data_IF_124182199856
#
_entry.id   IF_124182199856
#
_cell.length_a   1.000
_cell.length_b   1.000
_cell.length_c   1.000
_cell.angle_alpha   90.00
_cell.angle_beta   90.00
_cell.angle_gamma   90.00
#
_symmetry.space_group_name_H-M   'P 1'
#
loop_
_entity.id
_entity.type
_entity.pdbx_description
1 polymer ?
#
# COMPACT_ATOMS: atom_id res chain seq x y z
N UNK A 1 -4.26 -13.96 3.74
CA UNK A 1 -3.37 -14.78 2.85
C UNK A 1 -3.84 -15.42 1.85
N UNK A 2 -4.41 -15.01 1.03
CA UNK A 2 -5.06 -15.97 -0.28
C UNK A 2 -3.97 -15.78 -0.98
N UNK A 3 -3.74 -14.65 -2.06
CA UNK A 3 -3.21 -14.58 -3.36
C UNK A 3 -1.79 -15.31 -3.08
N UNK A 4 -1.37 -15.26 -1.73
CA UNK A 4 0.18 -16.10 -1.62
C UNK A 4 0.29 -17.30 -2.05
N UNK A 5 -0.68 -18.00 -1.29
CA UNK A 5 -1.52 -19.23 -1.93
C UNK A 5 -1.67 -19.53 -3.39
N UNK A 6 -2.56 -18.78 -3.92
CA UNK A 6 -2.55 -18.79 -5.54
C UNK A 6 -1.49 -18.45 -6.27
N UNK A 7 -0.57 -17.54 -5.97
CA UNK A 7 0.79 -17.37 -6.39
C UNK A 7 1.39 -18.30 -6.29
N UNK A 8 2.48 -19.39 -4.82
CA UNK A 8 2.57 -20.48 -4.81
C UNK A 8 2.09 -21.47 -5.69
N UNK A 9 1.07 -21.53 -6.00
CA UNK A 9 0.39 -23.30 -7.16
C UNK A 9 0.63 -22.12 -8.03
N UNK A 10 1.21 -21.60 -9.07
CA UNK A 10 0.99 -21.28 -10.24
C UNK A 10 2.21 -20.56 -10.73
N UNK A 11 3.40 -20.66 -10.05
CA UNK A 11 4.49 -19.78 -9.81
C UNK A 11 5.59 -20.25 -9.44
N UNK A 12 6.82 -20.54 -9.75
CA UNK A 12 7.94 -21.08 -9.28
C UNK A 12 8.27 -19.83 -8.33
N UNK A 13 8.36 -20.10 -7.32
CA UNK A 13 8.73 -19.26 -5.91
C UNK A 13 10.16 -18.85 -5.56
N UNK A 14 11.09 -18.15 -5.46
CA UNK A 14 12.42 -18.10 -4.71
C UNK A 14 12.62 -16.92 -3.76
N UNK A 15 12.38 -17.72 -2.58
CA UNK A 15 12.43 -16.50 -1.29
C UNK A 15 14.02 -16.22 -0.98
N UNK A 16 13.66 -14.82 -0.60
CA UNK A 16 14.76 -14.65 0.03
C UNK A 16 15.30 -14.16 1.46
N UNK A 17 15.86 -14.41 2.33
CA UNK A 17 16.13 -13.98 3.83
C UNK A 17 16.74 -13.17 3.98
N UNK A 18 16.27 -12.58 5.37
CA UNK A 18 17.36 -11.66 6.20
C UNK A 18 17.35 -11.74 7.95
N UNK A 19 18.23 -12.46 8.40
CA UNK A 19 17.89 -12.60 9.66
C UNK A 19 16.76 -13.47 9.95
N UNK A 20 17.41 -14.84 9.41
CA UNK A 20 15.78 -15.67 9.45
C UNK A 20 14.77 -15.76 8.70
N UNK A 21 14.35 -13.86 8.68
CA UNK A 21 12.99 -14.07 8.03
C UNK A 21 12.80 -13.49 6.37
N UNK A 22 11.61 -13.87 6.02
CA UNK A 22 11.35 -14.21 4.41
C UNK A 22 11.28 -12.35 4.57
N UNK A 23 12.52 -12.15 3.67
CA UNK A 23 12.22 -10.29 2.80
C UNK A 23 11.38 -10.00 1.96
N UNK A 24 12.00 -10.95 0.60
CA UNK A 24 11.34 -11.03 -0.33
C UNK A 24 10.61 -12.55 -0.77
N UNK A 25 9.72 -12.33 -1.77
CA UNK A 25 8.99 -13.20 -2.73
C UNK A 25 9.29 -13.03 -4.10
N UNK A 26 10.19 -13.75 -5.17
CA UNK A 26 10.14 -13.50 -6.34
C UNK A 26 9.30 -14.98 -6.83
N UNK A 27 8.61 -14.58 -7.53
CA UNK A 27 7.47 -15.72 -8.39
C UNK A 27 7.77 -15.38 -10.10
N UNK A 28 8.44 -16.65 -10.46
CA UNK A 28 8.70 -16.58 -11.78
C UNK A 28 7.55 -17.24 -12.50
N UNK A 29 6.90 -16.74 -13.58
CA UNK A 29 5.75 -17.74 -14.10
C UNK A 29 6.60 -19.01 -14.60
N UNK A 30 5.50 -19.88 -14.86
CA UNK A 30 6.19 -21.37 -15.68
C UNK A 30 6.00 -21.17 -16.90
N UNK A 31 5.36 -20.26 -17.53
CA UNK A 31 5.12 -20.36 -18.77
C UNK A 31 5.84 -19.05 -19.94
N UNK A 32 6.38 -18.45 -19.06
CA UNK A 32 7.24 -16.95 -19.40
C UNK A 32 8.16 -16.54 -18.58
N UNK A 33 9.44 -16.48 -18.85
CA UNK A 33 10.44 -16.39 -17.73
C UNK A 33 10.46 -14.66 -17.73
N UNK A 34 9.84 -13.45 -18.82
CA UNK A 34 9.66 -12.43 -18.52
C UNK A 34 8.97 -11.83 -17.45
N UNK A 35 8.05 -12.82 -17.57
CA UNK A 35 7.04 -12.75 -16.42
C UNK A 35 7.55 -12.89 -14.65
N UNK A 36 7.63 -12.16 -13.92
CA UNK A 36 8.56 -12.12 -12.46
C UNK A 36 7.25 -11.20 -11.77
N UNK A 37 6.93 -11.32 -10.37
CA UNK A 37 6.01 -10.73 -9.64
C UNK A 37 7.22 -10.77 -8.03
N UNK A 38 7.56 -9.10 -7.87
CA UNK A 38 8.68 -9.38 -6.43
C UNK A 38 7.32 -8.83 -5.51
N UNK A 39 7.57 -9.76 -4.32
CA UNK A 39 6.90 -8.97 -3.28
C UNK A 39 7.90 -8.92 -1.82
N UNK A 40 8.03 -8.18 -1.30
CA UNK A 40 8.53 -7.08 -0.16
C UNK A 40 7.77 -6.93 0.93
N UNK A 41 8.63 -7.64 2.11
CA UNK A 41 7.90 -7.37 3.40
C UNK A 41 8.79 -6.42 4.12
N UNK A 42 8.06 -4.56 3.72
CA UNK A 42 8.31 -3.62 3.99
C UNK A 42 8.95 -2.95 5.07
N UNK A 43 8.00 -4.03 6.50
CA UNK A 43 8.11 -3.98 7.82
C UNK A 43 9.96 -5.07 8.44
N UNK A 44 10.01 -5.64 7.27
CA UNK A 44 11.51 -6.42 7.59
C UNK A 44 12.74 -5.25 7.04
N UNK A 45 12.27 -3.78 6.37
CA UNK A 45 13.24 -2.93 5.65
C UNK A 45 13.28 -2.08 6.77
N UNK A 46 11.70 -1.64 7.08
CA UNK A 46 11.44 -0.54 8.08
C UNK A 46 10.71 -0.64 9.43
N UNK A 47 11.69 -1.21 10.64
CA UNK A 47 10.31 -1.69 12.04
C UNK A 47 9.98 -1.21 12.10
N UNK A 48 9.28 -0.01 11.82
CA UNK A 48 8.15 1.31 11.80
C UNK A 48 7.23 1.67 11.67
N UNK A 49 6.27 2.17 12.49
CA UNK A 49 4.96 2.61 11.32
C UNK A 49 5.34 3.56 10.55
N UNK A 50 4.75 3.99 9.33
CA UNK A 50 4.32 4.57 8.82
C UNK A 50 4.04 6.43 9.29
N UNK A 51 3.57 6.50 10.05
CA UNK A 51 3.31 7.23 10.79
C UNK A 51 4.33 8.14 11.96
N UNK A 52 5.18 6.92 12.76
CA UNK A 52 5.89 7.58 13.60
C UNK A 52 7.32 7.73 12.19
N UNK A 53 7.58 7.10 10.93
CA UNK A 53 8.33 7.60 10.20
C UNK A 53 7.93 9.03 9.99
N UNK A 54 7.13 9.26 9.38
CA UNK A 54 6.44 10.88 8.99
C UNK A 54 7.04 11.56 9.85
N UNK A 55 6.48 11.36 11.38
CA UNK A 55 7.10 12.22 12.27
C UNK A 55 8.58 12.47 12.22
N UNK A 56 9.32 11.49 12.27
CA UNK A 56 10.93 11.20 12.33
C UNK A 56 10.82 12.01 11.64
N UNK A 57 11.23 12.19 10.41
CA UNK A 57 11.09 12.83 9.02
C UNK A 57 11.08 14.17 9.21
N UNK A 58 9.49 14.99 10.07
CA UNK A 58 8.95 16.03 9.67
C UNK A 58 7.95 16.58 8.77
N UNK A 59 7.44 14.97 8.33
CA UNK A 59 6.19 15.52 7.39
C UNK A 59 5.50 15.85 7.37
N UNK A 60 4.76 17.14 6.74
CA UNK A 60 3.58 17.63 7.22
C UNK A 60 2.25 17.12 7.09
N UNK A 61 2.03 16.12 6.17
CA UNK A 61 0.91 15.60 6.35
C UNK A 61 1.11 14.05 6.84
N UNK A 62 0.23 14.29 7.98
CA UNK A 62 0.39 12.64 8.83
C UNK A 62 -0.31 11.71 8.16
N UNK A 63 -0.75 10.28 8.08
CA UNK A 63 -1.86 9.30 7.82
C UNK A 63 -2.42 9.41 8.86
N UNK A 64 -3.90 9.62 8.39
CA UNK A 64 -4.57 9.90 9.50
C UNK A 64 -5.21 8.44 10.83
N UNK A 65 -5.91 7.93 11.26
CA UNK A 65 -6.51 6.97 12.41
C UNK A 65 -7.39 6.54 11.78
N UNK A 66 -7.36 5.26 11.70
CA UNK A 66 -8.63 4.77 11.37
C UNK A 66 -8.97 3.64 12.50
N UNK A 67 -10.69 3.22 12.62
CA UNK A 67 -10.99 2.57 13.82
C UNK A 67 -11.06 1.37 13.32
N UNK A 68 -10.04 0.17 13.19
CA UNK A 68 -9.66 -0.74 12.70
C UNK A 68 -10.87 -1.58 13.35
N UNK A 69 -10.61 -2.36 15.26
CA UNK A 69 -11.68 -2.40 15.55
C UNK A 69 -13.65 -2.10 15.26
N UNK A 70 -13.94 -1.09 14.90
CA UNK A 70 -15.33 -0.89 14.14
C UNK A 70 -15.22 -1.29 13.17
N UNK A 71 -14.34 -2.21 12.18
CA UNK A 71 -14.72 -2.37 11.09
C UNK A 71 -15.67 -3.73 11.22
N UNK A 72 -16.59 -4.39 10.44
CA UNK A 72 -16.86 -6.02 10.28
C UNK A 72 -18.36 -5.95 9.85
N UNK A 73 -18.66 -7.50 9.52
CA UNK A 73 -19.68 -7.27 8.28
C UNK A 73 -21.13 -6.52 8.46
N UNK A 74 -21.24 -5.99 10.31
CA UNK A 74 -22.72 -5.43 10.25
C UNK A 74 -22.47 -3.93 9.75
N UNK A 75 -21.45 -3.91 10.35
CA UNK A 75 -20.87 -2.15 10.05
C UNK A 75 -20.80 -1.60 8.77
N UNK A 76 -19.97 -2.48 7.73
CA UNK A 76 -19.23 -1.63 6.72
C UNK A 76 -20.43 -0.90 5.80
N UNK A 77 -21.45 -0.54 5.98
CA UNK A 77 -22.30 0.65 5.76
C UNK A 77 -22.84 1.47 6.52
N UNK A 78 -22.49 1.73 7.72
CA UNK A 78 -22.67 2.56 8.31
C UNK A 78 -22.44 3.71 8.45
N UNK A 79 -23.26 4.45 8.52
CA UNK A 79 -23.57 6.02 8.25
C UNK A 79 -24.37 6.48 10.08
N UNK A 80 -23.33 7.03 10.87
CA UNK A 80 -23.73 7.39 12.51
C UNK A 80 -22.79 8.82 13.21
N UNK A 81 -22.64 8.25 14.69
CA UNK A 81 -21.66 8.85 15.21
C UNK A 81 -20.19 7.65 14.94
N UNK A 82 -19.17 9.03 15.42
CA UNK A 82 -17.81 8.42 14.75
C UNK A 82 -17.45 7.09 16.11
N UNK A 83 -17.31 6.40 15.82
CA UNK A 83 -17.00 5.27 16.57
C UNK A 83 -16.16 5.56 17.71
N UNK A 84 -16.02 4.64 18.71
CA UNK A 84 -15.39 5.21 20.22
C UNK A 84 -14.34 5.24 20.08
N UNK A 85 -13.19 5.91 20.96
CA UNK A 85 -11.96 5.82 20.77
C UNK A 85 -11.41 4.93 21.00
N UNK A 86 -11.71 3.77 21.97
CA UNK A 86 -11.00 2.64 22.04
C UNK A 86 -11.23 1.48 21.19
N UNK A 87 -11.73 2.35 19.67
CA UNK A 87 -11.67 1.19 18.30
C UNK A 87 -10.71 1.69 17.37
N UNK A 88 -9.76 2.78 17.75
CA UNK A 88 -8.82 3.56 17.02
C UNK A 88 -7.13 2.98 17.67
N UNK A 89 -6.22 2.61 16.87
CA UNK A 89 -5.65 1.89 17.53
C UNK A 89 -4.62 3.43 17.85
N UNK A 90 -3.47 3.75 18.94
CA UNK A 90 -2.47 4.70 19.15
C UNK A 90 -2.89 6.14 18.96
N UNK A 91 -4.35 6.85 19.20
CA UNK A 91 -4.88 8.11 18.58
C UNK A 91 -5.25 8.70 20.31
N UNK A 92 -4.37 9.97 20.47
CA UNK A 92 -4.56 10.81 21.49
C UNK A 92 -6.09 11.13 21.83
N UNK A 93 -6.44 11.76 23.02
CA UNK A 93 -7.94 12.03 23.34
C UNK A 93 -7.96 13.54 22.19
N UNK A 94 -6.85 14.28 22.41
CA UNK A 94 -6.95 15.51 21.63
C UNK A 94 -7.38 15.36 19.60
N UNK A 95 -6.91 14.29 19.63
CA UNK A 95 -6.29 14.04 18.03
C UNK A 95 -7.97 13.03 17.56
N UNK A 96 -8.45 12.67 18.36
CA UNK A 96 -9.86 11.87 18.27
C UNK A 96 -11.02 13.36 18.19
N UNK A 97 -10.63 14.34 19.29
CA UNK A 97 -12.08 14.99 19.21
C UNK A 97 -12.14 16.03 17.70
N UNK A 98 -10.90 15.93 17.31
CA UNK A 98 -10.88 16.36 15.79
C UNK A 98 -11.51 15.50 15.05
N UNK A 99 -12.04 14.61 15.44
CA UNK A 99 -12.71 13.08 14.28
C UNK A 99 -14.22 13.32 14.63
N UNK A 100 -14.83 13.90 15.69
CA UNK A 100 -15.66 13.53 16.24
C UNK A 100 -16.98 13.82 15.25
N UNK A 101 -17.50 13.08 14.53
CA UNK A 101 -18.75 13.73 13.36
C UNK A 101 -20.22 12.57 14.41
N UNK A 102 -21.04 13.60 14.12
CA UNK A 102 -22.62 12.74 14.13
C UNK A 102 -23.09 12.11 12.87
N UNK A 103 -22.53 12.92 11.69
CA UNK A 103 -22.63 12.23 10.39
C UNK A 103 -21.63 11.43 9.52
N UNK A 104 -20.84 10.66 11.01
CA UNK A 104 -19.56 9.72 10.20
C UNK A 104 -19.89 8.73 9.33
N UNK A 105 -19.23 8.52 7.93
CA UNK A 105 -19.66 7.38 7.32
C UNK A 105 -18.03 6.58 6.68
N UNK A 106 -18.36 5.27 7.39
CA UNK A 106 -17.32 4.19 7.14
C UNK A 106 -16.67 4.39 6.20
N UNK A 107 -17.51 4.13 4.98
CA UNK A 107 -16.85 3.96 3.33
C UNK A 107 -16.42 5.27 3.27
N UNK A 108 -17.12 6.57 3.42
CA UNK A 108 -16.28 7.63 2.90
C UNK A 108 -14.86 8.01 3.57
N UNK A 109 -14.80 7.73 5.08
CA UNK A 109 -13.94 7.45 5.66
C UNK A 109 -12.82 6.21 5.38
N UNK A 110 -12.76 5.55 5.40
CA UNK A 110 -12.15 4.41 4.66
C UNK A 110 -11.51 5.03 3.38
N UNK A 111 -12.25 5.37 2.47
CA UNK A 111 -11.69 6.25 1.16
C UNK A 111 -10.99 7.20 1.57
N UNK A 112 -11.40 8.26 2.63
CA UNK A 112 -10.11 9.53 2.87
C UNK A 112 -9.31 8.57 3.41
N UNK A 113 -9.43 7.71 4.34
CA UNK A 113 -8.04 7.43 5.09
C UNK A 113 -6.87 6.70 4.30
N UNK A 114 -7.25 5.59 3.16
CA UNK A 114 -6.40 5.69 1.75
C UNK A 114 -6.40 6.29 1.13
N UNK A 115 -7.03 7.40 0.34
CA UNK A 115 -6.64 8.61 -0.51
C UNK A 115 -5.96 9.49 0.26
N UNK A 116 -5.91 9.72 1.70
CA UNK A 116 -4.83 10.70 2.10
C UNK A 116 -3.53 11.16 1.89
N UNK A 117 -3.52 11.57 1.03
CA UNK A 117 -1.69 11.60 0.19
C UNK A 117 -1.17 11.89 1.23
N UNK A 118 0.21 10.69 0.65
CA UNK A 118 1.69 11.06 0.62
C UNK A 118 2.08 11.64 0.34
N UNK A 119 1.09 13.12 0.35
CA UNK A 119 1.63 15.00 -0.35
C UNK A 119 3.15 15.10 -0.33
N UNK A 120 3.04 14.96 1.20
CA UNK A 120 4.83 16.02 1.49
C UNK A 120 5.68 14.66 1.21
N UNK A 121 5.28 13.77 0.72
CA UNK A 121 6.35 12.86 0.04
C UNK A 121 6.48 13.40 -1.24
N UNK A 122 5.51 13.45 -2.15
CA UNK A 122 5.88 13.81 -3.62
C UNK A 122 6.69 14.94 -3.45
N UNK A 123 6.79 15.85 -3.20
CA UNK A 123 7.63 17.03 -3.30
C UNK A 123 8.82 16.89 -2.75
N UNK A 124 9.45 15.31 -2.17
CA UNK A 124 10.88 15.20 -1.66
C UNK A 124 11.50 14.38 -2.91
N UNK A 125 10.26 14.01 -3.70
CA UNK A 125 11.22 12.71 -4.86
C UNK A 125 11.00 13.62 -6.27
N UNK A 126 11.76 14.46 -6.93
CA UNK A 126 11.50 14.08 -8.23
C UNK A 126 11.58 12.61 -8.78
N UNK A 127 10.74 11.78 -9.91
CA UNK A 127 10.31 11.15 -9.59
C UNK A 127 11.64 10.26 -10.70
N UNK A 128 12.45 10.97 -11.39
CA UNK A 128 13.73 10.42 -12.03
C UNK A 128 14.64 10.34 -11.82
N UNK A 129 15.01 11.50 -11.07
CA UNK A 129 16.34 11.63 -10.25
C UNK A 129 16.90 10.92 -9.02
N UNK A 130 15.62 10.38 -8.17
CA UNK A 130 16.01 9.50 -7.00
C UNK A 130 15.96 8.41 -7.40
N UNK A 131 15.02 7.76 -8.54
CA UNK A 131 15.20 6.46 -8.86
C UNK A 131 16.59 6.05 -9.48
N UNK A 132 17.03 6.88 -10.54
CA UNK A 132 18.26 6.72 -10.82
C UNK A 132 19.55 6.96 -10.36
N UNK A 133 19.45 7.65 -8.55
CA UNK A 133 20.32 7.76 -8.12
C UNK A 133 20.33 5.89 -7.33
N UNK A 134 19.30 5.80 -6.60
CA UNK A 134 18.97 4.43 -6.41
C UNK A 134 19.74 3.04 -6.90
N UNK A 135 19.30 3.39 -7.99
CA UNK A 135 19.85 2.11 -9.03
C UNK A 135 21.42 2.63 -9.20
N UNK A 136 21.93 3.61 -9.44
CA UNK A 136 23.40 4.29 -8.91
C UNK A 136 24.30 3.58 -7.49
N UNK A 137 23.74 4.21 -6.62
CA UNK A 137 23.72 2.96 -6.03
C UNK A 137 24.04 1.84 -5.26
N UNK A 138 22.88 1.31 -5.79
CA UNK A 138 23.12 -0.63 -5.65
C UNK A 138 24.01 -1.16 -6.94
N UNK A 139 23.98 -0.60 -8.07
CA UNK A 139 25.26 -0.90 -8.82
C UNK A 139 26.55 -0.21 -8.15
N UNK A 140 26.80 0.89 -7.16
CA UNK A 140 28.20 0.75 -6.49
C UNK A 140 28.20 -0.09 -5.19
N UNK A 141 27.24 -0.85 -4.95
CA UNK A 141 26.98 -1.57 -3.66
C UNK A 141 27.05 -0.44 -2.62
N UNK A 142 26.60 0.42 -2.71
CA UNK A 142 26.85 1.02 -1.71
C UNK A 142 25.85 1.27 -0.60
N UNK A 143 25.90 1.02 0.34
CA UNK A 143 25.06 1.06 1.59
C UNK A 143 24.50 2.05 2.09
N UNK A 144 23.50 2.89 1.59
CA UNK A 144 22.41 4.01 1.99
C UNK A 144 22.16 3.29 2.98
N UNK A 145 21.71 4.06 4.51
CA UNK A 145 21.03 4.34 5.24
C UNK A 145 19.84 5.18 4.98
N UNK A 146 19.13 4.33 3.56
CA UNK A 146 18.11 4.96 2.71
C UNK A 146 16.95 4.14 2.67
N UNK A 147 16.67 3.37 3.59
CA UNK A 147 15.56 2.37 3.03
C UNK A 147 14.01 3.03 3.35
N UNK A 148 13.43 4.10 3.77
CA UNK A 148 12.31 5.25 3.90
C UNK A 148 11.86 5.51 1.80
N UNK A 149 13.11 6.39 1.65
CA UNK A 149 12.26 6.85 0.00
C UNK A 149 12.41 6.09 -1.04
N UNK A 150 13.11 4.91 -0.73
CA UNK A 150 12.96 3.39 -1.69
C UNK A 150 11.71 2.89 -1.30
N UNK A 151 11.43 3.08 -0.32
CA UNK A 151 10.23 2.11 0.34
C UNK A 151 8.80 3.36 -0.31
N UNK A 152 9.06 4.25 -0.09
CA UNK A 152 8.08 5.54 -0.67
C UNK A 152 8.30 5.36 -2.36
N UNK A 153 9.21 5.26 -2.99
CA UNK A 153 9.47 5.15 -4.52
C UNK A 153 8.69 3.70 -4.94
N UNK A 154 8.43 2.58 -4.06
CA UNK A 154 8.04 1.44 -4.54
C UNK A 154 6.59 1.38 -3.99
N UNK A 155 5.91 1.86 -3.06
CA UNK A 155 4.95 2.23 -2.46
C UNK A 155 4.24 3.13 -3.74
N UNK A 156 4.45 4.21 -4.03
CA UNK A 156 3.95 5.40 -5.25
C UNK A 156 3.68 4.48 -6.27
N UNK A 157 5.11 3.98 -7.01
CA UNK A 157 5.26 3.00 -8.30
C UNK A 157 4.20 1.89 -8.31
N UNK A 158 4.01 1.32 -7.44
CA UNK A 158 2.84 0.51 -7.21
C UNK A 158 1.25 0.96 -7.11
N UNK A 159 1.49 2.03 -6.23
CA UNK A 159 0.05 2.62 -6.79
C UNK A 159 -0.61 3.05 -7.93
N UNK A 160 1.09 3.98 -8.55
CA UNK A 160 0.79 4.69 -9.94
C UNK A 160 0.32 3.54 -11.43
N UNK A 161 0.96 2.20 -10.80
CA UNK A 161 0.85 1.32 -11.52
C UNK A 161 -0.80 0.53 -11.55
N UNK A 162 -1.14 0.52 -10.47
CA UNK A 162 -2.48 -0.09 -10.06
C UNK A 162 -3.57 0.86 -10.41
N UNK A 163 -3.53 2.12 -10.34
CA UNK A 163 -4.39 3.48 -11.06
C UNK A 163 -4.53 3.02 -12.58
N UNK A 164 -3.43 3.05 -13.45
CA UNK A 164 -3.06 2.88 -14.82
C UNK A 164 -3.97 1.44 -14.84
N UNK A 165 -4.04 0.63 -14.53
CA UNK A 165 -4.49 -0.98 -14.51
C UNK A 165 -5.79 -0.92 -14.61
N UNK A 166 -6.44 0.26 -13.44
CA UNK A 166 -7.73 0.89 -13.25
C UNK A 166 -8.56 1.35 -14.28
N UNK A 167 -7.61 2.07 -14.95
CA UNK A 167 -8.37 3.20 -15.77
C UNK A 167 -8.38 2.27 -16.85
N UNK A 168 -7.48 1.61 -17.57
CA UNK A 168 -7.41 0.46 -18.84
C UNK A 168 -9.18 0.00 -18.60
N UNK A 169 -9.42 -0.79 -17.46
CA UNK A 169 -10.42 -1.45 -16.95
C UNK A 169 -11.54 -0.81 -17.25
N UNK A 170 -11.49 0.46 -16.59
CA UNK A 170 -12.87 1.72 -17.14
C UNK A 170 -12.97 1.81 -18.07
N UNK A 171 -11.91 1.46 -18.99
CA UNK A 171 -12.17 2.11 -20.35
C UNK A 171 -12.84 1.01 -21.32
N UNK A 172 -12.42 -0.45 -20.58
CA UNK A 172 -12.92 -1.45 -21.37
C UNK A 172 -14.57 -2.01 -20.63
N UNK A 173 -14.89 -0.95 -19.90
CA UNK A 173 -16.13 -1.58 -19.29
C UNK A 173 -16.58 -2.00 -18.12
N UNK A 174 -15.23 -2.38 -17.89
CA UNK A 174 -15.26 -3.36 -16.40
C UNK A 174 -15.50 -2.50 -14.85
N UNK A 175 -16.30 -2.70 -14.28
CA UNK A 175 -16.74 -2.19 -13.17
C UNK A 175 -16.01 -2.79 -11.98
N UNK A 176 -15.39 -1.85 -11.16
CA UNK A 176 -14.60 -1.99 -9.94
C UNK A 176 -14.96 -1.99 -8.88
N UNK A 177 -15.26 -3.32 -8.13
CA UNK A 177 -15.78 -2.93 -6.82
C UNK A 177 -14.61 -2.77 -5.45
N UNK A 178 -13.54 -3.07 -5.65
CA UNK A 178 -12.65 -3.14 -4.61
C UNK A 178 -11.60 -2.85 -5.22
N UNK A 179 -10.43 -2.28 -4.53
CA UNK A 179 -8.90 -2.62 -4.67
C UNK A 179 -8.10 -2.68 -3.27
N UNK A 180 -6.85 -2.84 -3.16
CA UNK A 180 -5.98 -2.97 -2.36
C UNK A 180 -4.35 -2.80 -3.07
N UNK A 181 -3.32 -2.87 -2.51
CA UNK A 181 -2.34 -2.68 -2.83
C UNK A 181 -1.70 -3.68 -3.66
N UNK A 182 -2.33 -4.67 -3.81
CA UNK A 182 -2.06 -5.89 -5.12
C UNK A 182 -2.97 -6.54 -5.76
N UNK A 183 -4.28 -5.55 -5.52
CA UNK A 183 -5.75 -6.89 -5.67
C UNK A 183 -7.11 -5.68 -6.10
N UNK A 184 -7.65 -6.29 -7.23
CA UNK A 184 -8.37 -5.63 -7.51
C UNK A 184 -9.67 -6.27 -8.07
N UNK A 185 -11.00 -5.85 -7.51
CA UNK A 185 -11.86 -7.10 -7.28
C UNK A 185 -12.90 -6.38 -8.66
N UNK A 186 -13.24 -6.97 -9.72
CA UNK A 186 -14.06 -6.78 -10.67
C UNK A 186 -15.00 -7.56 -11.14
N UNK A 187 -16.40 -7.13 -12.01
CA UNK A 187 -17.31 -7.42 -12.46
C UNK A 187 -17.13 -8.45 -13.74
N UNK A 188 -16.03 -8.72 -14.09
CA UNK A 188 -15.37 -9.24 -15.34
C UNK A 188 -14.50 -9.86 -15.43
N UNK A 189 -14.27 -11.04 -15.91
CA UNK A 189 -13.25 -11.63 -16.19
C UNK A 189 -11.81 -10.37 -16.80
N UNK A 190 -10.62 -10.98 -16.31
CA UNK A 190 -9.41 -10.04 -16.72
C UNK A 190 -9.08 -9.88 -18.13
N UNK A 191 -8.98 -9.20 -19.21
CA UNK A 191 -8.21 -9.70 -20.60
C UNK A 191 -6.88 -9.85 -20.45
N UNK A 192 -6.83 -10.90 -21.47
CA UNK A 192 -5.41 -11.08 -21.34
C UNK A 192 -3.89 -10.16 -21.70
N UNK A 193 -4.42 -9.17 -21.98
CA UNK A 193 -3.45 -7.71 -22.36
C UNK A 193 -3.37 -7.22 -21.39
N UNK A 194 -3.69 -7.05 -20.33
CA UNK A 194 -3.78 -6.76 -19.03
C UNK A 194 -1.93 -7.20 -18.37
N UNK A 195 -0.86 -6.06 -18.52
CA UNK A 195 0.41 -6.80 -17.85
C UNK A 195 0.34 -7.16 -16.50
#
# INVERSE_FOLDING_TARGET
MFIIKVLFENFKVKPSFKDNKVISLIFHSSNNDKIKVEMFDSYLILPSSLRTLAVKYKVVDLKGFFPYGFVNEMNLDYIGKTPDISLFNGISAEEYEGLISYTWNLKAELLRYENKPIAGFSDLCGKDEYLDFMLECDSKNISVNQSLPSAIAVTAYARMYMFKVIYQLLELGIDIYYMDTDSIVVNKALPSLIP
#
